data_IF_599787608806
#
_entry.id   IF_599787608806
#
_cell.length_a   1.000
_cell.length_b   1.000
_cell.length_c   1.000
_cell.angle_alpha   90.00
_cell.angle_beta   90.00
_cell.angle_gamma   90.00
#
_symmetry.space_group_name_H-M   'P 1'
#
loop_
_entity.id
_entity.type
_entity.pdbx_description
1 polymer ?
#
# COMPACT_ATOMS: atom_id res chain seq x y z
N UNK A 1 -10.01 15.05 -19.38
CA UNK A 1 -9.45 15.89 -18.73
C UNK A 1 -8.03 16.95 -19.25
N UNK A 2 -7.20 16.52 -19.06
CA UNK A 2 -6.15 17.28 -19.92
C UNK A 2 -6.32 17.97 -21.39
N UNK A 3 -6.83 17.25 -22.10
CA UNK A 3 -7.23 17.69 -23.45
C UNK A 3 -7.96 18.53 -23.61
N UNK A 4 -9.01 18.57 -22.35
CA UNK A 4 -10.14 19.13 -22.58
C UNK A 4 -10.17 20.81 -22.11
N UNK A 5 -8.64 20.95 -21.10
CA UNK A 5 -8.12 22.40 -20.95
C UNK A 5 -7.62 22.85 -21.84
N UNK A 6 -7.61 22.18 -22.87
CA UNK A 6 -6.42 22.80 -23.81
C UNK A 6 -5.14 22.84 -23.86
N UNK A 7 -4.60 21.88 -22.93
CA UNK A 7 -2.82 21.98 -22.76
C UNK A 7 -2.52 21.47 -23.65
N UNK A 8 -1.12 22.13 -24.35
CA UNK A 8 -0.26 22.02 -25.29
C UNK A 8 0.46 20.32 -24.78
N UNK A 9 1.04 19.71 -25.85
CA UNK A 9 1.77 18.29 -25.66
C UNK A 9 2.99 18.30 -24.51
N UNK A 10 3.35 19.41 -24.23
CA UNK A 10 4.71 19.91 -23.47
C UNK A 10 4.18 20.26 -21.72
N UNK A 11 2.78 20.87 -22.19
CA UNK A 11 2.57 20.81 -20.45
C UNK A 11 2.17 19.45 -19.98
N UNK A 12 1.38 19.19 -20.65
CA UNK A 12 0.72 17.98 -20.37
C UNK A 12 1.31 16.31 -20.22
N UNK A 13 2.85 16.88 -20.68
CA UNK A 13 3.68 15.88 -20.69
C UNK A 13 4.45 16.57 -19.06
N UNK A 14 4.79 17.75 -19.02
CA UNK A 14 5.21 18.69 -17.65
C UNK A 14 4.55 18.18 -16.11
N UNK A 15 2.85 18.50 -16.30
CA UNK A 15 1.81 17.92 -15.65
C UNK A 15 1.87 16.28 -15.28
N UNK A 16 2.12 15.58 -15.99
CA UNK A 16 2.74 13.95 -16.31
C UNK A 16 3.89 13.78 -14.94
N UNK A 17 5.19 14.32 -15.50
CA UNK A 17 6.45 14.47 -14.75
C UNK A 17 6.06 14.77 -13.24
N UNK A 18 5.14 15.98 -13.11
CA UNK A 18 5.01 16.29 -11.80
C UNK A 18 4.57 15.41 -10.92
N UNK A 19 3.36 15.10 -11.70
CA UNK A 19 2.50 13.74 -11.08
C UNK A 19 3.49 12.23 -10.90
N UNK A 20 4.43 12.07 -11.81
CA UNK A 20 5.71 11.18 -11.37
C UNK A 20 5.93 11.14 -10.04
N UNK A 21 6.65 12.47 -10.27
CA UNK A 21 7.61 12.87 -8.95
C UNK A 21 6.71 12.64 -7.82
N UNK A 22 5.80 13.52 -7.57
CA UNK A 22 5.34 13.57 -6.16
C UNK A 22 5.04 11.96 -5.35
N UNK A 23 4.50 11.10 -6.39
CA UNK A 23 4.68 10.05 -5.67
C UNK A 23 5.43 9.82 -4.78
N UNK A 24 6.75 9.02 -5.31
CA UNK A 24 8.03 8.80 -5.09
C UNK A 24 8.18 9.76 -3.29
N UNK A 25 8.02 11.15 -3.87
CA UNK A 25 9.39 11.65 -3.37
C UNK A 25 7.80 11.83 -2.08
N UNK A 26 6.71 11.45 -2.08
CA UNK A 26 5.96 11.62 -0.60
C UNK A 26 5.82 9.97 -0.10
N UNK A 27 6.32 8.90 -0.99
CA UNK A 27 6.09 7.86 -0.58
C UNK A 27 7.77 7.98 0.49
N UNK A 28 9.08 8.36 -0.01
CA UNK A 28 10.27 8.49 0.65
C UNK A 28 10.14 9.33 1.98
N UNK A 29 9.16 10.09 2.31
CA UNK A 29 8.82 11.26 3.70
C UNK A 29 8.17 9.99 4.34
N UNK A 30 7.15 9.47 4.01
CA UNK A 30 6.16 8.39 4.65
C UNK A 30 7.34 7.14 5.12
N UNK A 31 8.28 6.69 4.25
CA UNK A 31 9.03 5.55 5.44
C UNK A 31 10.08 5.97 5.97
N UNK A 32 10.18 7.34 5.87
CA UNK A 32 11.81 7.73 6.15
C UNK A 32 10.93 7.90 8.16
N UNK A 33 9.83 9.27 8.11
CA UNK A 33 9.28 9.88 9.53
C UNK A 33 8.08 8.75 10.11
N UNK A 34 7.38 8.21 9.53
CA UNK A 34 5.61 7.60 9.84
C UNK A 34 5.32 6.26 10.05
N UNK A 35 6.43 5.20 9.59
CA UNK A 35 6.45 4.54 9.23
C UNK A 35 6.78 3.33 10.71
N UNK A 36 7.43 3.77 11.30
CA UNK A 36 7.78 3.56 12.47
C UNK A 36 6.64 3.45 13.83
N UNK A 37 6.50 4.90 13.63
CA UNK A 37 5.68 5.55 14.77
C UNK A 37 4.12 5.29 14.40
N UNK A 38 3.74 5.16 13.66
CA UNK A 38 1.92 4.83 13.13
C UNK A 38 1.57 4.01 13.05
N UNK A 39 2.37 2.28 13.06
CA UNK A 39 2.05 0.95 12.99
C UNK A 39 1.11 0.70 11.29
N UNK A 40 0.92 -0.45 10.87
CA UNK A 40 0.86 -0.85 9.36
C UNK A 40 -0.97 -0.85 9.35
N UNK A 41 -1.28 -0.61 10.45
CA UNK A 41 -3.45 -0.78 10.26
C UNK A 41 -3.70 0.44 10.06
N UNK A 42 -3.80 1.40 10.77
CA UNK A 42 -3.63 2.97 10.62
C UNK A 42 -3.11 3.57 9.25
N UNK A 43 -2.49 3.75 8.72
CA UNK A 43 -2.13 4.14 7.43
C UNK A 43 -3.25 3.15 6.25
N UNK A 44 -3.18 2.04 6.53
CA UNK A 44 -4.24 1.16 5.07
C UNK A 44 -5.38 1.54 5.53
N UNK A 45 -6.27 1.81 6.98
CA UNK A 45 -7.51 2.30 7.12
C UNK A 45 -8.02 3.69 6.39
N UNK A 46 -6.70 4.70 6.58
CA UNK A 46 -6.45 5.68 5.95
C UNK A 46 -6.81 6.29 4.88
N UNK A 47 -5.88 5.21 3.84
CA UNK A 47 -5.80 5.03 3.03
C UNK A 47 -6.89 4.89 2.28
N UNK A 48 -7.71 3.66 2.59
CA UNK A 48 -8.68 2.91 2.15
C UNK A 48 -9.73 4.53 2.25
N UNK A 49 -9.88 4.72 3.23
CA UNK A 49 -11.47 5.83 3.49
C UNK A 49 -10.87 7.24 2.78
N UNK A 50 -9.63 7.70 2.42
CA UNK A 50 -9.35 8.53 1.31
C UNK A 50 -9.87 8.31 -0.07
N UNK A 51 -9.38 6.81 -0.52
CA UNK A 51 -9.66 6.63 -1.42
C UNK A 51 -11.42 6.65 -1.82
N UNK A 52 -11.43 6.29 -0.93
CA UNK A 52 -13.18 6.42 -1.20
C UNK A 52 -13.60 7.74 -1.42
N UNK A 53 -13.49 8.55 -0.63
CA UNK A 53 -13.44 10.20 -0.79
C UNK A 53 -12.99 10.92 -1.79
N UNK A 54 -11.64 10.70 -2.39
CA UNK A 54 -11.40 11.33 -3.47
C UNK A 54 -12.18 10.24 -4.61
N UNK A 55 -12.16 9.22 -4.81
CA UNK A 55 -13.02 8.99 -5.94
C UNK A 55 -14.36 9.30 -6.27
N UNK A 56 -14.92 9.32 -4.61
CA UNK A 56 -16.25 10.06 -4.70
C UNK A 56 -16.35 11.29 -5.32
N UNK A 57 -15.46 12.15 -5.34
CA UNK A 57 -15.46 13.59 -5.61
C UNK A 57 -15.56 13.45 -6.57
N UNK A 58 -14.36 12.45 -7.44
CA UNK A 58 -13.54 12.46 -8.50
C UNK A 58 -14.91 12.33 -9.84
N UNK A 59 -15.51 11.50 -9.32
CA UNK A 59 -17.03 10.90 -10.16
C UNK A 59 -17.97 11.52 -10.13
N UNK A 60 -18.28 12.44 -8.98
CA UNK A 60 -19.32 13.71 -8.71
C UNK A 60 -19.04 14.69 -10.21
N UNK A 61 -17.48 15.05 -9.76
CA UNK A 61 -17.13 16.07 -11.13
C UNK A 61 -17.38 15.65 -12.05
N UNK A 62 -16.91 14.29 -12.81
CA UNK A 62 -17.02 13.46 -13.94
C UNK A 62 -18.25 13.76 -14.29
N UNK A 63 -19.40 13.31 -13.38
CA UNK A 63 -20.46 13.25 -13.45
C UNK A 63 -21.43 14.37 -13.82
N UNK A 64 -21.15 15.46 -13.15
CA UNK A 64 -21.62 16.74 -13.65
C UNK A 64 -21.12 17.67 -14.93
N UNK A 65 -19.03 17.69 -15.14
CA UNK A 65 -18.72 18.12 -15.61
C UNK A 65 -18.05 17.18 -17.07
N UNK A 66 -18.38 16.42 -17.28
CA UNK A 66 -18.28 15.52 -18.57
C UNK A 66 -17.23 16.34 -19.21
N UNK A 67 -15.86 15.99 -19.46
CA UNK A 67 -14.98 16.16 -19.91
C UNK A 67 -14.83 16.52 -21.70
N UNK A 68 -16.07 15.69 -22.20
CA UNK A 68 -16.02 15.69 -23.41
C UNK A 68 -17.20 17.07 -24.16
N UNK A 69 -18.32 17.89 -22.98
CA UNK A 69 -19.38 18.37 -23.38
C UNK A 69 -19.25 20.03 -22.56
N UNK A 70 -18.53 19.86 -21.24
CA UNK A 70 -18.40 20.69 -20.36
C UNK A 70 -16.73 21.40 -20.52
N UNK A 71 -17.29 23.00 -21.09
CA UNK A 71 -15.81 23.72 -20.42
C UNK A 71 -15.37 24.13 -18.85
N UNK A 72 -15.97 23.78 -18.40
CA UNK A 72 -16.06 24.21 -16.95
C UNK A 72 -14.45 24.02 -16.72
N UNK A 73 -13.07 25.05 -16.97
CA UNK A 73 -11.94 24.76 -16.58
C UNK A 73 -11.90 24.62 -14.83
N UNK A 74 -12.78 25.46 -13.90
CA UNK A 74 -12.33 24.91 -12.33
C UNK A 74 -12.47 23.71 -11.72
N UNK A 75 -13.80 22.73 -12.82
CA UNK A 75 -14.44 21.64 -12.67
C UNK A 75 -13.03 20.59 -13.08
N UNK A 76 -12.13 21.14 -14.32
CA UNK A 76 -11.46 20.01 -14.46
C UNK A 76 -9.93 20.37 -13.80
N UNK A 77 -9.71 21.76 -13.19
CA UNK A 77 -8.72 21.98 -12.25
C UNK A 77 -8.69 20.75 -11.17
N UNK A 78 -9.86 20.82 -10.36
CA UNK A 78 -10.66 20.06 -9.50
C UNK A 78 -10.45 18.64 -9.77
N UNK A 79 -10.54 18.21 -10.70
CA UNK A 79 -10.44 16.73 -11.03
C UNK A 79 -8.97 16.12 -11.06
N UNK A 80 -8.30 17.13 -11.71
CA UNK A 80 -6.94 16.96 -11.64
C UNK A 80 -6.08 16.82 -10.16
N UNK A 81 -6.33 17.90 -9.67
CA UNK A 81 -6.33 18.01 -8.52
C UNK A 81 -6.14 16.93 -7.41
N UNK A 82 -8.04 16.07 -7.35
CA UNK A 82 -8.09 14.88 -6.58
C UNK A 82 -7.38 13.63 -7.44
N UNK A 83 -7.09 13.30 -8.65
CA UNK A 83 -6.03 12.61 -9.12
C UNK A 83 -4.53 12.67 -8.16
N UNK A 84 -4.07 13.73 -8.05
CA UNK A 84 -2.60 14.16 -7.55
C UNK A 84 -3.17 13.80 -5.76
N UNK A 85 -4.40 13.74 -5.35
CA UNK A 85 -4.43 14.14 -3.95
C UNK A 85 -4.46 12.52 -3.78
N UNK A 86 -5.00 11.61 -4.18
CA UNK A 86 -5.15 10.15 -4.31
C UNK A 86 -3.89 9.23 -4.59
N UNK A 87 -3.22 9.83 -5.67
CA UNK A 87 -1.68 9.37 -5.47
C UNK A 87 -1.02 9.55 -4.12
N UNK A 88 -1.33 10.72 -3.70
CA UNK A 88 -0.54 11.38 -2.40
C UNK A 88 -0.99 10.20 -1.38
N UNK A 89 -2.12 10.20 -1.53
CA UNK A 89 -2.72 8.77 -0.14
C UNK A 89 -2.09 7.46 -0.51
N UNK A 90 -2.12 7.74 -1.79
CA UNK A 90 -1.40 6.23 -2.34
C UNK A 90 0.07 5.33 -1.52
N UNK A 91 0.74 6.95 -1.77
CA UNK A 91 2.19 6.71 -1.39
C UNK A 91 2.46 7.07 0.20
N UNK A 92 1.40 7.83 0.85
CA UNK A 92 1.21 7.80 2.53
C UNK A 92 0.41 6.38 3.22
N UNK A 93 0.06 5.27 2.17
CA UNK A 93 -0.92 3.83 2.69
C UNK A 93 -0.42 2.52 2.23
N UNK A 94 -0.83 2.52 1.14
CA UNK A 94 -0.89 1.31 0.11
C UNK A 94 0.55 1.27 -0.73
N UNK A 95 1.17 2.68 -0.40
CA UNK A 95 1.72 2.70 -1.99
C UNK A 95 3.31 1.42 -0.88
N UNK A 96 3.50 1.88 0.38
CA UNK A 96 4.98 0.90 0.87
C UNK A 96 4.58 0.24 1.69
N UNK A 97 3.24 0.32 2.42
CA UNK A 97 2.59 -0.62 3.46
C UNK A 97 2.21 -2.01 3.02
N UNK A 98 1.46 -1.93 1.91
CA UNK A 98 0.99 -3.47 1.07
C UNK A 98 2.28 -4.05 1.07
N UNK A 99 3.78 -3.76 0.53
CA UNK A 99 4.51 -4.33 0.37
C UNK A 99 5.26 -5.08 1.47
N UNK A 100 5.48 -3.87 2.27
CA UNK A 100 5.30 -4.20 4.06
C UNK A 100 5.22 -5.74 4.61
N UNK A 101 3.61 -5.31 4.45
CA UNK A 101 2.83 -6.46 4.94
C UNK A 101 3.21 -7.62 4.26
N UNK A 102 2.89 -8.08 3.34
CA UNK A 102 3.03 -8.96 2.25
C UNK A 102 4.47 -9.79 2.57
N UNK A 103 5.50 -9.05 3.36
CA UNK A 103 6.75 -9.93 4.00
C UNK A 103 6.06 -9.89 5.10
N UNK A 104 5.91 -9.46 6.05
CA UNK A 104 5.09 -9.39 7.61
C UNK A 104 3.70 -10.71 7.84
N UNK A 105 3.55 -11.18 6.63
CA UNK A 105 2.04 -12.03 7.07
C UNK A 105 2.37 -13.14 7.15
N UNK A 106 3.39 -13.67 5.75
CA UNK A 106 3.98 -14.68 5.74
C UNK A 106 5.34 -15.73 6.80
N UNK A 107 4.65 -16.78 6.79
CA UNK A 107 6.02 -17.87 7.95
C UNK A 107 7.26 -17.19 7.11
N UNK A 108 8.11 -17.84 7.95
CA UNK A 108 10.18 -17.55 7.12
C UNK A 108 9.57 -18.66 5.99
N UNK A 109 9.20 -20.01 5.90
CA UNK A 109 9.26 -20.77 5.40
C UNK A 109 8.95 -20.42 3.75
N UNK A 110 7.87 -19.99 3.81
CA UNK A 110 6.81 -20.03 3.02
C UNK A 110 6.81 -18.67 2.64
N UNK A 111 7.08 -17.87 2.99
CA UNK A 111 7.31 -16.42 2.87
C UNK A 111 7.96 -15.86 0.92
N UNK A 112 8.85 -16.37 0.29
CA UNK A 112 9.09 -16.27 -1.07
C UNK A 112 8.28 -16.99 -1.60
N UNK A 113 7.48 -18.16 -1.42
CA UNK A 113 6.73 -18.30 -2.61
C UNK A 113 4.99 -17.59 -2.16
N UNK A 114 5.03 -17.03 -1.16
CA UNK A 114 3.45 -16.30 -0.67
C UNK A 114 3.67 -14.90 -1.48
N UNK A 115 4.81 -13.80 -1.16
CA UNK A 115 5.41 -13.08 -1.93
C UNK A 115 5.99 -13.15 -3.37
N UNK A 116 6.07 -14.15 -3.47
CA UNK A 116 6.05 -14.22 -5.35
C UNK A 116 4.64 -14.32 -6.14
N UNK A 117 3.72 -15.07 -5.45
CA UNK A 117 2.35 -15.40 -5.89
C UNK A 117 1.99 -14.22 -5.49
N UNK A 118 1.68 -13.13 -4.41
CA UNK A 118 1.28 -11.77 -4.50
C UNK A 118 1.66 -11.00 -5.42
N UNK A 119 3.03 -10.87 -6.05
CA UNK A 119 3.84 -10.18 -7.06
C UNK A 119 2.97 -10.38 -8.11
N UNK A 120 3.00 -11.75 -8.33
CA UNK A 120 2.59 -12.06 -10.24
C UNK A 120 0.67 -11.79 -10.15
N UNK A 121 0.27 -12.00 -8.54
CA UNK A 121 -1.14 -10.93 -8.68
C UNK A 121 -1.73 -9.71 -8.81
N UNK A 122 -0.25 -9.01 -8.31
CA UNK A 122 -0.43 -7.35 -8.38
C UNK A 122 -0.50 -7.07 -10.06
N UNK A 123 0.97 -7.84 -10.35
CA UNK A 123 0.76 -8.02 -11.84
C UNK A 123 0.26 -7.81 -13.01
N UNK A 124 -0.59 -9.03 -12.46
CA UNK A 124 -1.92 -9.47 -13.24
C UNK A 124 -2.99 -8.65 -13.18
N UNK A 125 -3.40 -7.98 -12.10
CA UNK A 125 -4.64 -6.82 -11.60
C UNK A 125 -4.20 -5.71 -12.56
N UNK A 126 -2.74 -5.10 -12.21
CA UNK A 126 -2.45 -4.15 -13.15
C UNK A 126 -2.59 -4.43 -14.90
N UNK A 127 -2.18 -5.23 -15.12
CA UNK A 127 -2.50 -5.56 -17.02
C UNK A 127 -3.98 -5.76 -17.12
N UNK A 128 -4.83 -6.07 -16.46
CA UNK A 128 -6.22 -6.51 -16.19
C UNK A 128 -7.00 -4.69 -16.40
N UNK A 129 -6.80 -4.26 -15.55
CA UNK A 129 -6.93 -2.68 -15.00
C UNK A 129 -6.67 -1.79 -16.37
N UNK A 130 -5.43 -2.14 -17.01
CA UNK A 130 -5.07 -1.39 -17.99
C UNK A 130 -5.71 -1.37 -18.99
N UNK A 131 -5.99 -2.27 -19.54
CA UNK A 131 -6.46 -2.95 -20.87
C UNK A 131 -8.33 -2.64 -20.45
N UNK A 132 -8.45 -3.04 -19.55
CA UNK A 132 -10.04 -2.85 -18.94
C UNK A 132 -10.52 -1.19 -18.63
N UNK A 133 -9.70 -0.52 -18.42
CA UNK A 133 -9.80 0.72 -18.07
C UNK A 133 -10.20 1.70 -19.46
N UNK A 134 -9.67 1.54 -20.22
CA UNK A 134 -10.04 2.27 -22.16
C UNK A 134 -11.60 2.16 -21.62
N UNK A 135 -11.73 0.33 -22.06
CA UNK A 135 -13.09 -0.01 -22.51
C UNK A 135 -14.10 0.40 -21.52
N UNK A 136 -13.97 0.75 -20.21
CA UNK A 136 -14.76 0.74 -19.36
C UNK A 136 -15.66 2.30 -19.17
N UNK A 137 -13.91 3.27 -19.41
CA UNK A 137 -14.18 4.72 -19.89
C UNK A 137 -15.07 4.57 -20.82
N UNK A 138 -15.06 4.61 -21.80
CA UNK A 138 -15.87 4.51 -23.01
C UNK A 138 -16.95 4.34 -23.41
N UNK A 139 -17.65 3.06 -22.65
CA UNK A 139 -18.58 2.16 -22.58
C UNK A 139 -19.68 3.00 -21.10
N UNK A 140 -19.36 2.89 -20.27
CA UNK A 140 -19.63 3.17 -18.77
C UNK A 140 -19.58 4.49 -18.10
N UNK A 141 -18.30 5.28 -18.98
CA UNK A 141 -18.05 6.50 -18.36
C UNK A 141 -18.02 6.73 -16.94
N UNK A 142 -18.36 7.67 -16.20
CA UNK A 142 -18.16 8.44 -14.53
C UNK A 142 -18.47 7.39 -13.87
N UNK A 143 -19.36 6.35 -13.94
CA UNK A 143 -19.84 5.06 -13.19
C UNK A 143 -18.82 3.71 -13.24
N UNK A 144 -17.61 3.67 -14.03
CA UNK A 144 -16.95 3.06 -13.71
C UNK A 144 -15.89 3.55 -12.63
N UNK A 145 -15.90 4.96 -11.65
CA UNK A 145 -15.63 5.08 -10.68
C UNK A 145 -16.26 4.47 -9.66
N UNK A 146 -17.56 4.27 -9.48
CA UNK A 146 -18.10 3.78 -8.43
C UNK A 146 -17.76 2.19 -8.05
N UNK A 147 -17.06 1.35 -9.30
CA UNK A 147 -16.80 0.63 -8.80
C UNK A 147 -14.86 0.70 -8.11
N UNK A 148 -14.52 1.47 -8.46
CA UNK A 148 -13.46 1.81 -7.02
C UNK A 148 -13.89 2.16 -5.82
N UNK A 149 -14.58 3.10 -5.41
CA UNK A 149 -15.53 3.58 -4.40
C UNK A 149 -16.09 2.13 -3.48
N UNK A 150 -16.87 1.20 -4.44
CA UNK A 150 -16.87 0.06 -3.71
C UNK A 150 -16.25 -1.24 -3.36
N UNK A 151 -14.99 -1.04 -3.92
CA UNK A 151 -13.72 -1.95 -3.43
C UNK A 151 -13.31 -1.35 -2.79
N UNK A 152 -12.88 -0.12 -2.46
CA UNK A 152 -12.24 0.80 -1.53
C UNK A 152 -12.87 0.76 -0.25
N UNK A 153 -14.32 0.82 -0.37
CA UNK A 153 -14.96 0.57 0.88
C UNK A 153 -15.23 -0.79 1.94
N UNK A 154 -15.39 -1.80 0.69
CA UNK A 154 -14.61 -3.36 1.08
C UNK A 154 -13.66 -3.43 1.66
N UNK A 155 -12.49 -2.62 1.22
CA UNK A 155 -11.57 -3.14 1.71
C UNK A 155 -11.06 -2.33 2.75
N UNK A 156 -11.62 -1.00 2.90
CA UNK A 156 -11.79 -0.44 4.21
C UNK A 156 -12.49 -1.48 5.02
N UNK A 157 -13.44 -1.67 5.00
CA UNK A 157 -14.20 -2.60 5.92
C UNK A 157 -13.33 -3.94 6.30
N UNK A 158 -12.50 -4.77 5.23
CA UNK A 158 -11.88 -5.95 6.01
C UNK A 158 -10.64 -5.69 6.46
N UNK A 159 -9.84 -4.41 6.11
CA UNK A 159 -8.66 -3.77 6.65
C UNK A 159 -9.32 -3.46 8.07
N UNK A 160 -10.35 -3.35 8.46
CA UNK A 160 -10.68 -2.96 9.88
C UNK A 160 -11.20 -3.89 10.83
N UNK A 161 -11.52 -5.03 10.06
CA UNK A 161 -11.99 -6.33 11.01
C UNK A 161 -11.28 -7.44 11.02
N UNK A 162 -10.60 -7.57 9.81
CA UNK A 162 -9.60 -8.46 9.45
C UNK A 162 -7.97 -8.61 9.70
N UNK A 163 -7.80 -7.49 9.69
CA UNK A 163 -6.29 -6.73 10.34
C UNK A 163 -5.68 -6.57 11.30
N UNK A 164 -4.99 -7.39 11.82
CA UNK A 164 -4.32 -7.02 12.89
C UNK A 164 -3.83 -6.39 13.21
N UNK A 165 -2.88 -5.28 14.41
CA UNK A 165 -2.18 -3.92 14.05
C UNK A 165 -0.95 -5.49 13.99
N UNK A 166 -0.06 -5.44 13.33
CA UNK A 166 1.19 -5.57 13.06
C UNK A 166 2.51 -4.60 13.67
N UNK A 167 2.25 -3.15 14.59
CA UNK A 167 3.03 -2.62 15.63
C UNK A 167 3.61 -3.33 16.11
N UNK A 168 5.03 -4.02 16.27
CA UNK A 168 5.56 -4.53 18.01
C UNK A 168 5.74 -5.65 18.15
N UNK A 169 5.02 -6.48 16.85
CA UNK A 169 5.26 -7.90 17.02
C UNK A 169 6.52 -8.57 16.39
N UNK A 170 6.61 -9.43 16.44
CA UNK A 170 7.96 -10.35 16.23
C UNK A 170 7.62 -10.79 14.62
N UNK A 171 8.18 -10.91 13.99
CA UNK A 171 7.74 -12.02 12.80
C UNK A 171 7.37 -13.21 12.77
N UNK A 172 7.79 -13.73 14.52
CA UNK A 172 7.49 -15.05 15.15
C UNK A 172 5.78 -14.99 15.71
N UNK A 173 5.76 -14.25 16.63
CA UNK A 173 4.69 -13.73 17.08
C UNK A 173 2.90 -13.78 16.04
N UNK A 174 3.48 -13.12 14.87
CA UNK A 174 2.68 -12.75 13.77
C UNK A 174 2.36 -13.90 13.30
N UNK A 175 3.52 -14.95 12.91
CA UNK A 175 3.03 -16.76 12.39
C UNK A 175 1.89 -17.30 13.85
N UNK A 176 1.96 -16.98 14.95
CA UNK A 176 0.94 -17.53 15.67
C UNK A 176 -0.23 -16.83 15.77
N UNK A 177 -0.10 -15.13 15.30
CA UNK A 177 -1.59 -14.76 15.42
C UNK A 177 -2.35 -15.11 14.43
N UNK A 178 -1.56 -15.66 12.87
CA UNK A 178 -2.32 -16.36 11.97
C UNK A 178 -2.59 -17.87 12.14
N UNK A 179 -2.41 -18.12 13.02
CA UNK A 179 -2.75 -19.58 13.07
C UNK A 179 -1.84 -20.71 12.42
N UNK A 180 -0.70 -20.30 11.92
CA UNK A 180 0.63 -21.19 11.90
C UNK A 180 0.97 -22.17 12.99
N UNK A 181 1.41 -23.17 12.92
CA UNK A 181 1.83 -24.50 13.44
C UNK A 181 3.12 -24.12 13.85
N UNK A 182 3.27 -23.17 14.93
CA UNK A 182 4.51 -22.76 15.07
C UNK A 182 5.44 -23.70 16.27
N UNK A 183 5.62 -24.96 16.10
CA UNK A 183 6.58 -25.60 16.36
C UNK A 183 7.09 -25.07 17.46
N UNK A 184 6.17 -24.90 18.93
CA UNK A 184 7.41 -24.02 20.15
C UNK A 184 8.15 -24.73 21.00
N UNK A 185 8.39 -26.07 20.43
CA UNK A 185 9.54 -26.80 20.75
C UNK A 185 10.96 -26.49 19.75
N UNK A 186 10.49 -26.16 18.69
CA UNK A 186 11.70 -25.20 17.53
C UNK A 186 12.67 -24.44 17.85
N UNK A 187 11.67 -23.55 18.62
CA UNK A 187 11.41 -21.75 19.35
C UNK A 187 12.60 -22.29 20.42
N UNK A 188 11.95 -23.34 21.33
CA UNK A 188 12.88 -23.40 22.59
C UNK A 188 14.61 -23.60 22.45
N UNK A 189 14.02 -24.91 21.63
CA UNK A 189 15.57 -24.84 21.02
C UNK A 189 16.44 -24.24 20.84
N UNK A 190 15.85 -22.82 19.80
CA UNK A 190 17.24 -21.90 19.30
C UNK A 190 16.99 -21.37 20.37
N UNK A 191 15.94 -21.23 21.24
CA UNK A 191 16.67 -19.87 22.30
C UNK A 191 17.29 -20.29 23.51
N UNK A 192 17.02 -22.17 23.86
CA UNK A 192 18.31 -22.50 24.35
C UNK A 192 19.61 -22.46 23.85
N UNK A 193 20.06 -22.72 22.81
CA UNK A 193 21.06 -22.66 21.79
C UNK A 193 21.68 -21.52 21.95
N UNK A 194 21.15 -19.94 21.52
CA UNK A 194 21.42 -19.17 21.95
C UNK A 194 21.88 -18.68 23.42
N UNK A 195 21.20 -18.73 24.63
CA UNK A 195 21.55 -19.03 25.90
C UNK A 195 22.73 -20.06 26.28
N UNK A 196 22.95 -20.92 25.59
CA UNK A 196 23.89 -21.33 26.19
C UNK A 196 24.99 -21.49 24.98
N UNK A 197 25.21 -20.77 23.59
CA UNK A 197 26.42 -20.07 22.87
C UNK A 197 26.80 -18.72 24.15
N UNK A 198 26.06 -18.27 24.19
CA UNK A 198 26.20 -16.49 25.37
C UNK A 198 27.09 -17.03 26.78
N UNK A 199 26.45 -18.13 27.34
CA UNK A 199 27.27 -18.86 28.63
C UNK A 199 28.21 -19.23 28.45
N UNK A 200 28.51 -19.76 27.06
CA UNK A 200 30.12 -20.85 26.73
C UNK A 200 31.26 -19.47 26.74
N UNK A 201 30.40 -18.66 25.25
CA UNK A 201 31.42 -17.34 25.33
C UNK A 201 31.46 -16.16 26.99
N UNK A 202 30.78 -16.31 27.42
CA UNK A 202 31.18 -15.42 28.63
C UNK A 202 32.09 -16.06 29.52
N UNK A 203 32.24 -17.67 30.09
CA UNK A 203 32.71 -18.75 30.69
C UNK A 203 34.13 -18.87 30.07
N UNK A 204 34.54 -18.51 28.44
CA UNK A 204 35.53 -18.57 27.73
C UNK A 204 36.32 -17.05 27.65
N UNK A 205 35.91 -16.15 27.90
CA UNK A 205 36.06 -14.74 28.55
C UNK A 205 36.55 -14.65 30.05
N UNK A 206 36.08 -15.70 30.52
CA UNK A 206 36.37 -15.26 32.12
C UNK A 206 37.22 -16.03 32.53
N UNK A 207 38.50 -17.17 32.07
CA UNK A 207 39.07 -17.59 32.11
C UNK A 207 40.31 -17.57 31.08
N UNK A 208 40.03 -16.80 30.10
CA UNK A 208 41.17 -15.90 29.41
C UNK A 208 41.65 -14.68 30.34
N UNK A 209 41.04 -13.97 30.77
CA UNK A 209 41.39 -13.25 31.80
C UNK A 209 41.43 -13.01 33.16
N UNK A 210 42.00 -14.61 33.77
CA UNK A 210 42.41 -14.99 34.87
C UNK A 210 43.91 -16.04 34.60
N UNK A 211 44.24 -15.60 33.52
CA UNK A 211 45.78 -16.45 33.01
C UNK A 211 47.12 -15.51 32.55
#
# INVERSE_FOLDING_TARGET
MYKSLGLNASQSLLVQGIYGAVGPITNLFFIILIIDTVGRKKPLMFGAGSFVVTYSILSAIVASFPPSESTNHPAQRAGIAMIFMTSIFFSLSFGPVSWALASEVFPTRTRSIGTSVATCANWAFNVLFSQVSNLAMNNVGWKYYLLFILLNAIDFVVIALFFPETKGKTLEDMAEIFGDDVDAHAILEKTRGHEVDEEVIAEEKHIVDHV
#
